data_IF_643540744316
#
_entry.id   IF_643540744316
#
_cell.length_a   1.000
_cell.length_b   1.000
_cell.length_c   1.000
_cell.angle_alpha   90.00
_cell.angle_beta   90.00
_cell.angle_gamma   90.00
#
_symmetry.space_group_name_H-M   'P 1'
#
loop_
_entity.id
_entity.type
_entity.pdbx_description
1 polymer ?
#
# COMPACT_ATOMS: atom_id res chain seq x y z
N UNK A 1 -12.06 3.97 12.93
CA UNK A 1 -11.40 2.92 13.32
C UNK A 1 -9.95 2.48 14.04
N UNK A 2 -9.60 1.96 15.18
CA UNK A 2 -8.39 1.78 15.39
C UNK A 2 -7.61 0.66 15.11
N UNK A 3 -5.94 0.74 14.98
CA UNK A 3 -5.42 -0.05 14.96
C UNK A 3 -4.67 -0.34 16.32
N UNK A 4 -4.00 -1.87 16.67
CA UNK A 4 -3.46 -2.31 17.76
C UNK A 4 -2.30 -2.32 17.10
N UNK A 5 -1.42 -1.39 18.03
CA UNK A 5 0.00 -1.69 17.85
C UNK A 5 0.77 -2.08 18.85
N UNK A 6 2.37 -2.71 18.03
CA UNK A 6 3.08 -3.81 19.06
C UNK A 6 4.67 -3.33 18.38
N UNK A 7 5.27 -3.21 19.40
CA UNK A 7 6.85 -2.48 18.91
C UNK A 7 7.45 -3.91 19.25
N UNK A 8 8.60 -4.03 18.45
CA UNK A 8 9.08 -5.54 18.79
C UNK A 8 10.71 -4.88 18.07
N UNK A 9 11.91 -4.99 19.51
CA UNK A 9 13.47 -4.49 18.78
C UNK A 9 13.74 -5.38 18.14
N UNK A 10 14.03 -5.18 17.31
CA UNK A 10 14.90 -6.26 15.90
C UNK A 10 15.83 -4.87 15.08
N UNK A 11 17.41 -5.43 14.66
CA UNK A 11 17.48 -4.50 13.87
C UNK A 11 17.26 -5.27 12.77
N UNK A 12 16.79 -4.10 11.84
CA UNK A 12 16.25 -4.21 10.10
C UNK A 12 17.07 -4.88 9.30
N UNK A 13 16.34 -6.29 8.85
CA UNK A 13 17.10 -6.87 7.98
C UNK A 13 15.66 -7.23 6.42
N UNK A 14 16.16 -7.12 5.36
CA UNK A 14 15.15 -6.87 3.97
C UNK A 14 14.83 -9.10 4.53
N UNK A 15 15.18 -9.72 4.68
CA UNK A 15 14.83 -11.08 5.52
C UNK A 15 13.30 -10.99 6.44
N UNK A 16 13.63 -9.79 7.29
CA UNK A 16 12.55 -9.71 8.14
C UNK A 16 10.95 -9.48 7.35
N UNK A 17 10.86 -8.69 6.25
CA UNK A 17 10.22 -8.15 5.52
C UNK A 17 9.55 -8.68 4.65
N UNK A 18 10.65 -9.90 4.22
CA UNK A 18 10.00 -10.97 3.43
C UNK A 18 9.46 -12.00 3.63
N UNK A 19 9.87 -12.12 4.82
CA UNK A 19 8.93 -13.23 5.67
C UNK A 19 8.09 -12.98 6.31
N UNK A 20 7.45 -12.33 6.30
CA UNK A 20 6.24 -11.45 6.84
C UNK A 20 5.12 -11.45 5.77
N UNK A 21 6.24 -11.06 4.23
CA UNK A 21 5.18 -10.75 3.18
C UNK A 21 4.79 -12.24 2.68
N UNK A 22 5.50 -13.00 3.13
CA UNK A 22 5.47 -14.71 2.45
C UNK A 22 4.23 -15.16 3.32
N UNK A 23 4.25 -15.14 5.07
CA UNK A 23 3.61 -15.53 5.92
C UNK A 23 2.33 -15.05 5.28
N UNK A 24 1.72 -13.50 4.85
CA UNK A 24 0.56 -12.33 4.63
C UNK A 24 0.03 -13.52 3.61
N UNK A 25 0.54 -13.89 2.61
CA UNK A 25 0.38 -13.93 1.44
C UNK A 25 -0.40 -15.47 0.95
N UNK A 26 0.03 -16.49 2.17
CA UNK A 26 -0.57 -17.33 2.37
C UNK A 26 -1.85 -17.47 3.04
N UNK A 27 -2.42 -16.10 3.69
CA UNK A 27 -3.98 -15.74 4.32
C UNK A 27 -4.55 -14.42 3.46
N UNK A 28 -3.95 -14.17 2.99
CA UNK A 28 -4.08 -12.77 2.16
C UNK A 28 -4.01 -12.49 0.59
N UNK A 29 -5.07 -12.33 -0.27
CA UNK A 29 -4.56 -11.96 -1.76
C UNK A 29 -3.73 -10.49 -2.01
N UNK A 30 -4.17 -9.83 -1.11
CA UNK A 30 -3.32 -8.93 -1.33
C UNK A 30 -2.17 -8.18 -0.36
N UNK A 31 -1.09 -7.56 -0.95
CA UNK A 31 -0.14 -7.49 -0.04
C UNK A 31 0.82 -6.22 -0.80
N UNK A 32 1.29 -5.55 -0.05
CA UNK A 32 2.18 -4.21 -0.71
C UNK A 32 3.81 -4.29 0.31
N UNK A 33 4.45 -3.93 -0.45
CA UNK A 33 5.60 -3.95 0.04
C UNK A 33 6.71 -2.94 -0.70
N UNK A 34 7.15 -1.69 0.54
CA UNK A 34 7.61 -0.79 0.36
C UNK A 34 9.27 -1.05 1.28
N UNK A 35 10.20 -0.43 0.08
CA UNK A 35 11.40 -0.39 0.28
C UNK A 35 12.65 0.69 0.14
N UNK A 36 12.93 1.18 1.03
CA UNK A 36 13.71 2.26 0.60
C UNK A 36 15.45 1.67 0.77
N UNK A 37 15.78 0.24 0.16
CA UNK A 37 16.80 -0.25 -0.49
C UNK A 37 18.21 0.37 0.71
N UNK A 38 18.03 0.57 1.92
CA UNK A 38 18.68 1.17 2.97
C UNK A 38 19.94 2.35 1.94
N UNK A 39 18.81 3.44 1.28
CA UNK A 39 19.26 4.73 0.52
C UNK A 39 19.30 5.81 1.30
N UNK A 40 20.35 5.47 2.12
CA UNK A 40 20.52 6.31 4.09
C UNK A 40 20.37 7.86 3.59
N UNK A 41 21.31 8.46 2.06
CA UNK A 41 21.30 9.48 2.16
C UNK A 41 19.79 10.54 1.45
N UNK A 42 18.99 9.53 1.08
CA UNK A 42 17.70 10.14 0.79
C UNK A 42 17.25 11.07 1.61
N UNK A 43 17.03 11.94 1.55
CA UNK A 43 16.10 12.77 2.36
C UNK A 43 14.27 12.35 2.85
N UNK A 44 14.15 11.26 2.34
CA UNK A 44 13.06 10.40 2.41
C UNK A 44 12.78 9.26 3.15
N UNK A 45 13.80 8.55 3.18
CA UNK A 45 14.47 7.41 3.78
C UNK A 45 14.02 7.27 4.83
N UNK A 46 13.07 7.89 5.44
CA UNK A 46 12.57 7.76 7.41
C UNK A 46 12.21 5.98 7.59
N UNK A 47 11.40 5.20 6.40
CA UNK A 47 11.65 3.81 7.10
C UNK A 47 12.54 3.02 6.30
N UNK A 48 12.71 1.71 6.66
CA UNK A 48 13.48 1.13 5.88
C UNK A 48 12.89 0.32 5.12
N UNK A 49 11.93 -0.32 5.70
CA UNK A 49 10.48 -0.96 5.11
C UNK A 49 8.83 -0.76 5.57
N UNK A 50 8.21 -0.48 4.81
CA UNK A 50 6.65 -0.73 5.14
C UNK A 50 6.19 -1.78 4.17
N UNK A 51 5.49 -2.59 5.03
CA UNK A 51 4.65 -3.60 4.70
C UNK A 51 3.30 -3.69 5.29
N UNK A 52 2.29 -4.06 4.01
CA UNK A 52 0.63 -4.20 3.96
C UNK A 52 0.21 -5.19 3.83
N UNK A 53 -0.60 -6.09 4.54
CA UNK A 53 -0.69 -7.21 4.27
C UNK A 53 -2.79 -7.34 4.55
N UNK A 54 -3.14 -8.36 3.68
CA UNK A 54 -4.68 -8.36 3.46
C UNK A 54 -5.04 -6.82 3.20
N UNK A 55 -6.37 -7.18 2.58
CA UNK A 55 -7.58 -5.79 2.30
C UNK A 55 -8.89 -5.99 3.19
N UNK A 56 -8.70 -5.17 4.08
CA UNK A 56 -10.03 -4.93 5.51
C UNK A 56 -11.27 -4.24 4.02
N UNK A 57 -10.74 -3.40 3.40
CA UNK A 57 -11.80 -2.93 2.35
C UNK A 57 -10.82 -2.33 1.68
N UNK A 58 -11.26 -2.27 -0.18
CA UNK A 58 -10.09 -1.83 -1.25
C UNK A 58 -11.04 -0.75 -2.02
N UNK A 59 -10.52 -0.13 -2.56
CA UNK A 59 -11.46 0.24 -3.74
C UNK A 59 -10.59 0.16 -5.71
N UNK A 60 -11.45 -0.16 -6.35
CA UNK A 60 -10.68 -0.14 -7.63
C UNK A 60 -11.41 0.84 -8.65
N UNK A 61 -10.84 1.20 -9.94
CA UNK A 61 -11.32 2.05 -10.49
C UNK A 61 -12.62 1.43 -11.25
N UNK A 62 -13.87 2.08 -11.35
CA UNK A 62 -15.03 1.90 -12.38
C UNK A 62 -15.31 2.62 -13.88
N UNK A 63 -13.44 3.45 -14.32
CA UNK A 63 -13.50 3.83 -15.48
C UNK A 63 -14.05 5.55 -15.02
N UNK A 64 -14.44 6.53 -14.22
CA UNK A 64 -14.99 7.57 -14.27
C UNK A 64 -15.08 7.87 -12.95
N UNK A 65 -14.30 9.80 -13.30
CA UNK A 65 -14.22 10.04 -11.66
C UNK A 65 -13.35 9.54 -10.60
N UNK A 66 -12.37 8.84 -10.72
CA UNK A 66 -11.50 7.61 -10.00
C UNK A 66 -11.02 8.39 -8.92
N UNK A 67 -10.72 9.50 -9.09
CA UNK A 67 -9.72 9.89 -7.91
C UNK A 67 -10.80 11.16 -7.32
N UNK A 68 -12.07 11.29 -7.97
CA UNK A 68 -13.14 11.97 -6.49
C UNK A 68 -13.55 10.91 -6.07
N UNK A 69 -13.51 9.78 -6.60
CA UNK A 69 -14.26 8.33 -5.60
C UNK A 69 -12.87 7.74 -4.65
N UNK A 70 -11.96 7.84 -4.78
CA UNK A 70 -10.99 7.57 -3.87
C UNK A 70 -11.28 8.95 -2.95
N UNK A 71 -11.10 9.91 -2.94
CA UNK A 71 -11.04 11.24 -2.51
C UNK A 71 -12.35 11.34 -0.95
N UNK A 72 -13.22 10.75 -1.49
CA UNK A 72 -14.55 10.44 -1.11
C UNK A 72 -14.04 8.66 -0.02
N UNK A 73 -13.66 8.04 -0.46
CA UNK A 73 -13.44 7.24 0.13
C UNK A 73 -12.59 6.97 1.03
N UNK A 74 -11.26 7.96 0.80
CA UNK A 74 -10.64 8.16 1.96
C UNK A 74 -10.84 9.00 2.79
N UNK A 75 -11.85 10.25 2.88
CA UNK A 75 -12.43 10.80 3.71
C UNK A 75 -13.34 10.12 4.63
N UNK A 76 -13.64 8.72 4.35
CA UNK A 76 -14.64 8.25 5.37
C UNK A 76 -13.23 7.47 6.02
N UNK A 77 -12.39 6.99 5.92
CA UNK A 77 -11.50 6.49 6.35
C UNK A 77 -10.02 6.58 6.61
N UNK A 78 -9.75 7.27 8.15
CA UNK A 78 -8.92 8.09 8.50
C UNK A 78 -7.73 6.69 9.11
N UNK A 79 -7.43 5.94 8.17
CA UNK A 79 -6.39 4.65 7.99
C UNK A 79 -5.37 5.16 6.83
N UNK A 80 -4.27 4.45 7.26
CA UNK A 80 -3.48 4.14 5.93
C UNK A 80 -3.79 3.67 4.42
N UNK A 81 -3.50 3.75 3.32
CA UNK A 81 -3.96 3.15 1.77
C UNK A 81 -2.91 3.15 1.63
N UNK A 82 -2.92 1.74 0.52
CA UNK A 82 -1.85 1.16 0.23
C UNK A 82 -2.39 1.04 -1.43
N UNK A 83 -1.72 1.22 -2.52
CA UNK A 83 -2.45 1.04 -4.13
C UNK A 83 -1.54 1.54 -4.96
N UNK A 84 -2.07 1.85 -5.99
CA UNK A 84 -1.56 2.05 -7.61
C UNK A 84 -2.54 3.28 -8.13
N UNK A 85 -1.89 3.91 -8.70
CA UNK A 85 -2.73 4.78 -10.02
C UNK A 85 -1.85 3.99 -11.27
N UNK A 86 -2.55 3.60 -12.23
CA UNK A 86 -1.91 3.68 -13.63
C UNK A 86 -1.86 4.86 -14.67
N UNK A 87 -1.07 4.86 -15.45
CA UNK A 87 -0.85 5.45 -16.19
C UNK A 87 -1.87 6.16 -17.12
N UNK A 88 -2.92 5.36 -17.35
CA UNK A 88 -4.07 6.01 -18.31
C UNK A 88 -5.33 6.59 -17.71
N UNK A 89 -4.93 6.66 -16.15
CA UNK A 89 -5.70 8.02 -15.41
C UNK A 89 -5.45 9.56 -15.73
N UNK A 90 -4.64 9.34 -16.33
CA UNK A 90 -4.26 10.75 -17.25
C UNK A 90 -5.53 11.43 -17.53
N UNK A 91 -6.23 10.49 -18.20
CA UNK A 91 -7.12 10.85 -19.52
C UNK A 91 -8.56 11.21 -18.91
N UNK A 92 -8.38 11.64 -17.09
CA UNK A 92 -9.01 11.80 -16.54
C UNK A 92 -8.80 13.52 -15.97
N UNK A 93 -7.96 13.50 -15.87
CA UNK A 93 -6.75 14.76 -15.58
C UNK A 93 -7.33 16.04 -16.59
N UNK A 94 -6.57 15.41 -17.45
CA UNK A 94 -6.03 16.16 -18.90
C UNK A 94 -7.40 15.61 -20.39
N UNK A 95 -7.12 16.31 -21.47
CA UNK A 95 -7.68 16.31 -22.06
C UNK A 95 -6.47 15.19 -23.40
N UNK A 96 -6.60 14.18 -22.94
CA UNK A 96 -5.46 13.61 -23.63
C UNK A 96 -6.16 12.02 -23.51
N UNK A 97 -5.83 11.16 -24.40
CA UNK A 97 -6.24 9.79 -24.71
C UNK A 97 -4.98 9.05 -25.19
N UNK A 98 -5.04 7.98 -25.29
CA UNK A 98 -3.44 6.80 -25.85
C UNK A 98 -4.12 5.78 -26.65
N UNK A 99 -4.05 5.50 -27.71
CA UNK A 99 -4.18 3.91 -28.37
C UNK A 99 -3.82 3.14 -27.99
N UNK A 100 -2.88 2.43 -27.10
CA UNK A 100 -1.98 1.75 -27.38
C UNK A 100 -2.87 0.46 -26.50
N UNK A 101 -2.64 -0.55 -26.98
CA UNK A 101 -3.12 -2.01 -26.60
C UNK A 101 -3.06 -1.89 -25.38
N UNK A 102 -3.81 -2.10 -25.01
CA UNK A 102 -3.94 -2.92 -23.59
C UNK A 102 -3.95 -4.15 -23.26
N UNK A 103 -2.98 -5.22 -23.05
CA UNK A 103 -2.77 -6.47 -23.00
C UNK A 103 -2.53 -7.19 -21.39
N UNK A 104 -2.69 -6.50 -20.63
CA UNK A 104 -2.68 -6.64 -19.26
C UNK A 104 -3.80 -6.43 -18.76
N UNK A 105 -5.01 -5.47 -19.42
CA UNK A 105 -5.97 -4.81 -18.44
C UNK A 105 -6.12 -4.77 -16.90
N UNK A 106 -4.62 -4.03 -16.86
CA UNK A 106 -4.60 -3.86 -15.65
C UNK A 106 -5.55 -2.28 -14.96
N UNK A 107 -6.36 -2.55 -13.82
CA UNK A 107 -7.42 -1.66 -13.27
C UNK A 107 -6.75 0.24 -13.94
N UNK A 108 -7.45 1.12 -13.26
CA UNK A 108 -6.88 1.86 -13.82
C UNK A 108 -6.35 2.80 -12.37
N UNK A 109 -7.21 2.12 -11.31
CA UNK A 109 -6.63 2.40 -10.18
C UNK A 109 -7.03 1.01 -8.88
N UNK A 110 -6.12 0.72 -7.82
CA UNK A 110 -6.57 -0.11 -6.74
C UNK A 110 -5.79 0.39 -5.26
N UNK A 111 -6.46 0.65 -5.00
CA UNK A 111 -5.63 1.00 -3.23
C UNK A 111 -6.89 -0.11 -2.12
N UNK A 112 -6.33 -0.11 -1.06
CA UNK A 112 -6.99 -1.00 0.11
C UNK A 112 -6.28 -0.64 1.48
N UNK A 113 -7.16 -1.03 2.21
CA UNK A 113 -6.33 -0.53 3.81
C UNK A 113 -5.98 -1.84 4.89
N UNK A 114 -4.91 -2.07 4.98
CA UNK A 114 -4.17 -3.30 4.87
C UNK A 114 -5.15 -3.64 6.30
N UNK A 115 -5.22 -5.04 6.20
CA UNK A 115 -5.38 -5.74 7.68
C UNK A 115 -4.25 -5.40 8.85
N UNK A 116 -3.28 -5.99 8.45
CA UNK A 116 -1.93 -5.87 9.18
C UNK A 116 -1.11 -4.97 8.51
N UNK A 117 -0.16 -4.03 9.30
CA UNK A 117 0.72 -3.06 8.88
C UNK A 117 1.65 -3.32 9.98
N UNK A 118 3.21 -3.24 8.62
CA UNK A 118 4.29 -3.59 9.64
C UNK A 118 5.42 -2.21 9.08
N UNK A 119 5.92 -1.89 10.37
CA UNK A 119 6.59 -0.71 9.52
C UNK A 119 7.74 -0.82 10.40
N UNK A 120 8.96 -1.02 9.25
CA UNK A 120 10.61 -1.05 9.67
C UNK A 120 10.99 0.00 9.84
N UNK A 121 12.01 0.78 11.09
CA UNK A 121 13.00 1.13 11.54
C UNK A 121 14.24 0.66 11.48
N UNK A 122 15.48 1.17 12.39
CA UNK A 122 16.44 0.84 11.56
C UNK A 122 16.73 -0.57 13.34
N UNK A 123 15.87 -0.09 13.63
CA UNK A 123 16.20 -1.07 15.12
C UNK A 123 15.09 -1.64 15.44
N UNK A 124 13.73 -1.27 15.34
CA UNK A 124 12.63 -1.88 15.69
C UNK A 124 11.90 -2.33 14.34
N UNK A 125 10.36 -2.94 14.56
CA UNK A 125 9.40 -3.54 13.70
C UNK A 125 8.15 -2.67 14.64
N UNK A 126 7.46 -1.61 14.39
CA UNK A 126 6.07 -1.51 14.39
C UNK A 126 4.98 -2.60 13.77
N UNK A 127 4.11 -2.93 14.36
CA UNK A 127 3.08 -4.20 13.64
C UNK A 127 1.67 -3.79 14.45
N UNK A 128 0.76 -3.40 13.43
CA UNK A 128 -0.57 -2.55 13.52
C UNK A 128 -1.44 -3.47 13.13
N UNK A 129 -2.75 -4.30 13.62
CA UNK A 129 -3.54 -4.54 13.55
C UNK A 129 -4.97 -3.93 13.43
N UNK A 130 -5.50 -4.26 12.38
CA UNK A 130 -7.29 -3.84 12.50
C UNK A 130 -7.79 -4.44 14.12
N UNK A 131 -8.48 -4.01 14.68
CA UNK A 131 -9.60 -4.80 15.67
C UNK A 131 -10.80 -5.89 14.68
N UNK A 132 -10.99 -7.12 15.20
CA UNK A 132 -11.62 -7.81 14.47
C UNK A 132 -13.26 -7.59 14.57
#
# INVERSE_FOLDING_TARGET
>A
MKRIWKEFSCIYDVSHALNLIGWGQERFPISCFLNSNNHNTDPYHRYQAVVAIGAKSEITSLGTDDFAQLKSWHSNHNDWLFGFFSYDLKNQVENLSSNNFDGIKMPLMHFFRPVVLCIFEKEYVKIGCIEG
#
